data_IF_874878255313
#
_entry.id   IF_874878255313
#
_cell.length_a   1.000
_cell.length_b   1.000
_cell.length_c   1.000
_cell.angle_alpha   90.00
_cell.angle_beta   90.00
_cell.angle_gamma   90.00
#
_symmetry.space_group_name_H-M   'P 1'
#
loop_
_entity.id
_entity.type
_entity.pdbx_description
1 polymer ?
#
# COMPACT_ATOMS: atom_id res chain seq x y z
N UNK A 1 -17.65 -20.87 -4.78
CA UNK A 1 -17.59 -21.92 -3.62
C UNK A 1 -17.50 -21.77 -2.46
N UNK A 2 -17.85 -22.03 -1.16
CA UNK A 2 -18.03 -21.49 -0.20
C UNK A 2 -17.23 -20.63 0.53
N UNK A 3 -15.87 -20.63 0.28
CA UNK A 3 -14.87 -19.78 0.72
C UNK A 3 -14.71 -18.08 0.03
N UNK A 4 -15.82 -17.94 -0.43
CA UNK A 4 -14.99 -16.93 -1.20
C UNK A 4 -17.04 -16.03 -0.97
N UNK A 5 -17.14 -15.29 -0.73
CA UNK A 5 -17.72 -13.80 -0.33
C UNK A 5 -18.03 -12.92 -1.02
N UNK A 6 -18.62 -12.09 -1.98
CA UNK A 6 -18.86 -11.15 -3.32
C UNK A 6 -19.48 -9.98 -1.81
N UNK A 7 -19.12 -8.73 -2.04
CA UNK A 7 -19.81 -7.67 -1.62
C UNK A 7 -19.29 -6.34 -2.34
N UNK A 8 -20.37 -6.05 -2.82
CA UNK A 8 -20.79 -4.86 -3.73
C UNK A 8 -20.87 -3.37 -2.95
N UNK A 9 -19.77 -2.85 -1.79
CA UNK A 9 -19.78 -1.82 -1.17
C UNK A 9 -18.45 -1.34 -1.44
N UNK A 10 -18.73 0.53 -1.24
CA UNK A 10 -17.23 1.19 -1.10
C UNK A 10 -16.83 0.71 0.23
N UNK A 11 -15.54 0.57 0.37
CA UNK A 11 -14.64 -0.39 0.97
C UNK A 11 -14.54 0.27 2.40
N UNK A 12 -14.32 2.02 1.85
CA UNK A 12 -14.51 2.50 3.56
C UNK A 12 -15.72 2.63 4.35
N UNK A 13 -17.18 2.90 3.56
CA UNK A 13 -18.03 2.61 4.42
C UNK A 13 -18.40 1.51 5.02
N UNK A 14 -17.97 0.14 4.02
CA UNK A 14 -18.22 -1.00 4.61
C UNK A 14 -17.28 -1.58 5.86
N UNK A 15 -15.65 -0.94 6.13
CA UNK A 15 -15.01 -1.22 7.07
C UNK A 15 -15.70 -0.77 7.91
N UNK A 16 -16.19 0.89 7.94
CA UNK A 16 -17.00 1.39 9.24
C UNK A 16 -18.12 0.78 10.21
N UNK A 17 -18.81 -0.47 8.81
CA UNK A 17 -19.92 -1.04 9.37
C UNK A 17 -19.47 -2.29 10.03
N UNK A 18 -18.40 -3.15 9.12
CA UNK A 18 -18.21 -4.38 9.33
C UNK A 18 -17.76 -4.51 10.87
N UNK A 19 -18.27 -6.05 11.29
CA UNK A 19 -17.58 -6.18 12.95
C UNK A 19 -15.94 -7.11 12.77
N UNK A 20 -15.56 -7.33 11.76
CA UNK A 20 -14.87 -8.41 11.31
C UNK A 20 -13.50 -7.99 11.56
N UNK A 21 -12.48 -8.68 11.93
CA UNK A 21 -10.90 -8.54 11.96
C UNK A 21 -10.55 -9.69 10.84
N UNK A 22 -9.62 -9.57 10.08
CA UNK A 22 -9.06 -10.25 9.31
C UNK A 22 -7.62 -10.65 9.42
N UNK A 23 -6.83 -11.78 9.31
CA UNK A 23 -5.33 -12.11 9.05
C UNK A 23 -4.49 -11.63 8.28
N UNK A 24 -5.16 -11.30 6.68
CA UNK A 24 -4.62 -10.95 6.14
C UNK A 24 -5.45 -9.98 5.18
N UNK A 25 -5.07 -8.96 5.12
CA UNK A 25 -6.01 -8.36 3.83
C UNK A 25 -4.73 -7.24 2.50
N UNK A 26 -5.67 -7.55 1.27
CA UNK A 26 -5.03 -6.91 0.35
C UNK A 26 -5.55 -5.71 -0.21
N UNK A 27 -5.08 -4.62 0.01
CA UNK A 27 -5.25 -3.48 -0.83
C UNK A 27 -5.32 -3.17 -2.04
N UNK A 28 -5.94 -3.21 -3.14
CA UNK A 28 -5.66 -3.18 -4.57
C UNK A 28 -6.41 -2.57 -4.96
N UNK A 29 -6.38 -1.06 -4.76
CA UNK A 29 -6.89 0.02 -5.57
C UNK A 29 -6.52 0.95 -6.88
N UNK A 30 -7.21 1.59 -7.05
CA UNK A 30 -6.17 2.20 -8.47
C UNK A 30 -5.62 3.38 -7.69
N UNK A 31 -4.81 4.46 -8.82
CA UNK A 31 -3.61 5.21 -7.80
C UNK A 31 -5.17 6.58 -8.02
N UNK A 32 -4.39 7.46 -6.63
CA UNK A 32 -5.05 8.87 -6.22
C UNK A 32 -5.46 9.88 -6.94
N UNK A 33 -5.50 9.24 -8.22
CA UNK A 33 -5.95 10.26 -9.15
C UNK A 33 -6.87 11.00 -9.26
N UNK A 34 -7.82 11.00 -8.12
CA UNK A 34 -8.96 12.26 -7.13
C UNK A 34 -9.36 12.19 -6.18
N UNK A 35 -9.75 13.13 -5.77
CA UNK A 35 -10.54 12.98 -4.13
C UNK A 35 -10.89 12.01 -3.69
N UNK A 36 -12.30 11.09 -4.52
CA UNK A 36 -12.70 9.90 -4.05
C UNK A 36 -12.06 8.83 -4.08
N UNK A 37 -10.94 8.62 -4.88
CA UNK A 37 -9.84 7.50 -4.73
C UNK A 37 -8.78 7.71 -3.51
N UNK A 38 -8.65 9.44 -3.86
CA UNK A 38 -7.38 9.72 -2.34
C UNK A 38 -7.91 10.02 -0.70
N UNK A 39 -9.57 9.54 -0.59
CA UNK A 39 -10.35 9.48 0.46
C UNK A 39 -9.92 8.02 1.37
N UNK A 40 -9.72 6.67 0.19
CA UNK A 40 -8.88 5.60 0.11
C UNK A 40 -7.65 5.14 0.92
N UNK A 41 -6.51 6.56 1.07
CA UNK A 41 -5.25 6.51 1.10
C UNK A 41 -4.89 7.52 2.90
N UNK A 42 -5.88 7.90 3.11
CA UNK A 42 -5.93 9.02 4.30
C UNK A 42 -5.71 8.10 5.65
N UNK A 43 -5.16 8.65 6.52
CA UNK A 43 -5.51 8.31 8.35
C UNK A 43 -6.17 7.64 8.58
N UNK A 44 -7.89 8.56 7.88
CA UNK A 44 -9.32 8.14 8.76
C UNK A 44 -8.98 6.07 7.91
N UNK A 45 -8.66 5.86 6.79
CA UNK A 45 -9.39 4.65 5.99
C UNK A 45 -8.09 3.63 6.90
N UNK A 46 -7.18 4.19 6.56
CA UNK A 46 -5.59 3.21 7.36
C UNK A 46 -6.15 3.04 9.03
N UNK A 47 -6.78 4.17 9.75
CA UNK A 47 -7.17 3.85 11.18
C UNK A 47 -8.51 2.27 11.16
N UNK A 48 -9.59 2.55 10.00
CA UNK A 48 -10.26 1.64 10.08
C UNK A 48 -9.80 0.48 9.83
N UNK A 49 -8.58 -0.03 9.06
CA UNK A 49 -7.70 -0.97 8.67
C UNK A 49 -7.00 -1.55 9.79
N UNK A 50 -6.33 -0.89 10.53
CA UNK A 50 -6.16 -1.24 11.77
C UNK A 50 -6.66 -1.79 12.64
N UNK A 51 -8.09 -0.94 12.83
CA UNK A 51 -8.91 -2.16 13.78
C UNK A 51 -9.42 -3.36 13.48
N UNK A 52 -9.20 -3.53 11.67
CA UNK A 52 -9.79 -4.41 11.11
C UNK A 52 -9.02 -5.59 11.30
N UNK A 53 -7.19 -5.61 11.20
CA UNK A 53 -6.29 -6.53 11.36
C UNK A 53 -6.28 -7.09 12.63
N UNK A 54 -6.45 -8.36 12.61
CA UNK A 54 -5.79 -9.25 13.60
C UNK A 54 -4.35 -8.61 14.23
N UNK A 55 -3.60 -9.38 14.89
CA UNK A 55 -2.75 -9.05 16.39
C UNK A 55 -1.65 -9.17 15.46
N UNK A 56 -1.56 -10.62 14.91
CA UNK A 56 -0.44 -10.94 13.94
C UNK A 56 -0.53 -11.08 12.57
N UNK A 57 -1.89 -9.87 11.87
CA UNK A 57 -2.29 -9.98 10.47
C UNK A 57 -1.73 -9.02 10.01
N UNK A 58 -1.23 -8.80 8.60
CA UNK A 58 -0.59 -8.18 7.96
C UNK A 58 -1.82 -7.68 6.89
N UNK A 59 -1.89 -6.63 6.15
CA UNK A 59 -2.36 -5.62 4.62
C UNK A 59 -0.57 -5.58 4.10
N UNK A 60 -1.67 -5.82 3.19
CA UNK A 60 -0.85 -5.29 1.42
C UNK A 60 -1.10 -4.12 0.91
N UNK A 61 -0.55 -2.97 0.06
CA UNK A 61 -1.33 -2.20 -0.06
C UNK A 61 -0.43 -1.73 -1.49
N UNK A 62 -1.18 -1.65 -2.40
CA UNK A 62 -0.55 -1.03 -3.77
C UNK A 62 -0.06 0.35 -3.49
N UNK A 63 1.17 1.07 -3.90
CA UNK A 63 1.64 1.81 -3.38
C UNK A 63 1.77 2.85 -4.28
N UNK A 64 1.53 3.12 -5.60
CA UNK A 64 1.53 3.92 -7.00
C UNK A 64 3.40 3.20 -7.45
N UNK A 65 4.53 4.01 -7.86
CA UNK A 65 5.53 3.79 -8.28
C UNK A 65 6.58 4.83 -7.05
N UNK A 66 7.79 3.74 -6.42
CA UNK A 66 8.86 4.66 -5.96
C UNK A 66 9.42 5.32 -6.52
N UNK A 67 9.57 5.21 -8.38
CA UNK A 67 10.42 5.59 -9.25
C UNK A 67 9.93 7.05 -10.01
N UNK A 68 8.82 6.44 -10.12
CA UNK A 68 7.64 7.40 -11.08
C UNK A 68 6.85 8.40 -9.83
N UNK A 69 6.44 8.12 -9.46
CA UNK A 69 5.60 8.89 -8.05
C UNK A 69 6.03 9.01 -6.45
N UNK A 70 7.69 9.21 -6.69
CA UNK A 70 8.29 9.21 -5.04
C UNK A 70 7.70 9.41 -4.21
N UNK A 71 7.03 10.78 -4.22
CA UNK A 71 6.39 11.52 -3.56
C UNK A 71 5.06 10.44 -3.04
N UNK A 72 4.62 10.55 -3.81
CA UNK A 72 3.14 9.45 -3.24
C UNK A 72 3.39 7.91 -3.08
N UNK A 73 4.58 7.69 -3.06
CA UNK A 73 4.80 6.39 -2.88
C UNK A 73 4.83 6.60 -1.38
N UNK A 74 6.06 7.32 -0.78
CA UNK A 74 6.77 8.07 0.53
C UNK A 74 5.31 8.70 1.67
N UNK A 75 4.24 9.15 0.66
CA UNK A 75 3.38 9.89 1.25
C UNK A 75 2.40 8.78 2.26
N UNK A 76 2.16 7.29 1.01
CA UNK A 76 1.22 6.26 1.51
C UNK A 76 2.02 5.59 2.58
N UNK A 77 3.10 5.47 2.49
CA UNK A 77 3.84 4.85 3.54
C UNK A 77 3.99 5.55 4.90
N UNK A 78 4.61 7.09 5.48
CA UNK A 78 4.45 8.02 6.28
C UNK A 78 3.00 8.02 6.76
N UNK A 79 1.50 7.86 5.48
CA UNK A 79 0.70 8.30 6.67
C UNK A 79 -0.01 6.73 7.32
N UNK A 80 0.92 5.28 6.85
CA UNK A 80 0.50 4.11 7.08
C UNK A 80 0.90 4.03 8.53
N UNK A 81 2.28 4.51 8.83
CA UNK A 81 3.20 4.43 9.89
C UNK A 81 2.35 5.92 11.09
N UNK A 82 2.10 6.85 10.52
CA UNK A 82 1.29 7.85 11.22
C UNK A 82 -0.22 7.15 12.04
N UNK A 83 -0.94 5.86 11.46
CA UNK A 83 -1.78 5.66 12.50
C UNK A 83 -1.11 4.37 13.54
N UNK A 84 -0.16 3.80 13.16
CA UNK A 84 0.41 3.18 14.28
C UNK A 84 0.78 1.61 13.72
N UNK A 85 1.11 1.78 12.25
CA UNK A 85 0.95 0.28 11.97
C UNK A 85 2.22 0.49 11.26
N UNK A 86 3.21 -0.57 11.66
CA UNK A 86 4.72 -0.79 10.91
C UNK A 86 4.88 -1.07 9.46
N UNK A 87 5.03 0.02 8.40
CA UNK A 87 4.93 -0.51 6.88
C UNK A 87 6.67 -0.43 6.79
N UNK A 88 6.54 -1.46 5.67
CA UNK A 88 7.81 -2.14 4.96
C UNK A 88 7.43 -2.12 3.26
N UNK A 89 7.77 -1.14 3.16
CA UNK A 89 7.88 -0.67 1.53
C UNK A 89 8.64 -1.73 0.92
N UNK A 90 8.10 -2.57 -0.72
CA UNK A 90 8.87 -2.60 -0.81
C UNK A 90 8.51 -2.53 -2.58
N UNK A 91 9.17 -3.08 -3.75
CA UNK A 91 8.79 -2.70 -5.38
C UNK A 91 9.26 -3.93 -5.90
N UNK A 92 8.43 -3.71 -7.22
CA UNK A 92 8.97 -4.92 -8.09
C UNK A 92 8.75 -4.47 -9.37
N UNK A 93 9.33 -4.61 -10.46
CA UNK A 93 9.24 -4.36 -11.96
C UNK A 93 7.81 -5.48 -12.57
N UNK A 94 7.11 -4.97 -12.69
CA UNK A 94 5.49 -5.32 -13.15
C UNK A 94 5.73 -4.76 -14.85
N UNK A 95 5.73 -5.47 -15.38
CA UNK A 95 6.47 -5.37 -17.11
C UNK A 95 4.99 -4.34 -17.84
N UNK A 96 4.01 -4.51 -17.39
CA UNK A 96 2.89 -3.42 -17.94
C UNK A 96 2.56 -2.53 -16.99
N UNK A 97 3.47 -2.39 -16.13
CA UNK A 97 3.32 -0.90 -15.33
C UNK A 97 4.86 -0.24 -14.99
N UNK A 98 5.74 -0.94 -15.87
CA UNK A 98 7.58 -0.53 -15.04
C UNK A 98 7.32 -0.42 -13.64
N UNK A 99 8.49 0.20 -13.07
CA UNK A 99 8.68 -0.04 -11.19
C UNK A 99 7.48 0.26 -10.46
N UNK A 100 6.98 -0.80 -9.71
CA UNK A 100 5.76 -0.46 -9.46
C UNK A 100 5.69 -0.87 -7.72
N UNK A 101 5.24 -0.33 -6.80
CA UNK A 101 5.49 0.15 -5.34
C UNK A 101 4.41 -0.64 -4.58
N UNK A 102 4.83 -1.37 -3.59
CA UNK A 102 3.77 -1.97 -2.25
C UNK A 102 4.48 -1.78 -0.92
N UNK A 103 3.17 -1.72 0.17
CA UNK A 103 3.77 -1.50 1.18
C UNK A 103 3.11 -2.64 2.09
N UNK A 104 3.77 -3.90 2.85
CA UNK A 104 3.21 -4.28 4.12
C UNK A 104 2.69 -3.60 5.13
N UNK A 105 1.96 -3.57 5.59
CA UNK A 105 1.54 -3.05 6.83
C UNK A 105 0.93 -4.05 8.15
N UNK A 106 1.40 -3.69 9.18
CA UNK A 106 0.69 -4.94 10.32
C UNK A 106 1.46 -4.18 11.75
N UNK A 107 0.79 -4.75 12.71
CA UNK A 107 1.11 -4.42 14.01
C UNK A 107 1.84 -4.61 15.08
N UNK A 108 2.79 -5.46 14.47
CA UNK A 108 4.27 -6.05 14.48
C UNK A 108 5.17 -5.59 12.86
N UNK A 109 6.40 -5.66 13.95
CA UNK A 109 7.10 -5.61 13.00
C UNK A 109 7.21 -7.00 11.97
N UNK A 110 7.23 -6.60 10.69
CA UNK A 110 7.34 -7.78 9.33
C UNK A 110 8.40 -8.87 9.65
N UNK A 111 8.45 -9.85 9.49
CA UNK A 111 9.87 -10.58 9.60
C UNK A 111 9.72 -11.40 8.01
N UNK A 112 10.05 -11.75 6.62
CA UNK A 112 9.96 -12.09 5.82
C UNK A 112 10.36 -13.60 6.41
N UNK A 113 9.50 -14.22 5.66
CA UNK A 113 9.21 -15.78 5.53
C UNK A 113 10.55 -16.90 5.24
N UNK A 114 11.62 -17.59 5.71
CA UNK A 114 12.46 -18.38 5.00
C UNK A 114 11.98 -18.94 4.15
N UNK A 115 11.19 -19.52 3.86
CA UNK A 115 10.51 -20.83 2.97
C UNK A 115 8.84 -20.01 1.95
N UNK A 116 9.51 -20.12 0.82
CA UNK A 116 7.82 -19.90 0.09
C UNK A 116 7.56 -21.50 -0.79
N UNK A 117 6.33 -20.62 -1.47
CA UNK A 117 5.43 -22.41 -2.47
C UNK A 117 6.32 -22.71 -3.51
N UNK A 118 6.38 -24.13 -3.43
CA UNK A 118 7.01 -24.41 -4.99
C UNK A 118 6.24 -24.04 -5.79
N UNK A 119 7.32 -24.05 -7.28
CA UNK A 119 6.43 -23.57 -8.53
C UNK A 119 6.15 -22.33 -8.91
N UNK A 120 6.54 -21.40 -8.04
CA UNK A 120 5.79 -20.03 -8.19
C UNK A 120 7.10 -18.94 -9.37
N UNK A 121 6.08 -18.46 -10.31
CA UNK A 121 6.85 -18.11 -11.89
C UNK A 121 7.67 -17.28 -11.34
N UNK A 122 7.47 -16.36 -9.99
CA UNK A 122 8.40 -15.15 -10.34
C UNK A 122 8.67 -14.87 -8.62
N UNK A 123 8.32 -15.24 -7.76
CA UNK A 123 9.09 -15.13 -6.56
C UNK A 123 9.92 -16.15 -5.93
N UNK A 124 10.85 -16.16 -5.86
CA UNK A 124 11.88 -16.96 -5.28
C UNK A 124 12.53 -16.52 -4.29
N UNK A 125 13.04 -17.18 -2.66
CA UNK A 125 13.94 -16.74 -1.73
C UNK A 125 14.67 -15.25 -2.43
N UNK A 126 15.46 -15.61 -3.47
CA UNK A 126 16.86 -14.64 -3.61
C UNK A 126 16.08 -13.73 -4.24
N UNK A 127 14.67 -13.35 -5.26
CA UNK A 127 13.95 -12.73 -5.47
C UNK A 127 13.33 -11.19 -4.20
N UNK A 128 12.77 -12.65 -3.88
CA UNK A 128 11.97 -11.62 -2.46
C UNK A 128 12.84 -10.93 -1.35
N UNK A 129 13.79 -11.55 -1.10
CA UNK A 129 14.99 -10.38 -0.51
C UNK A 129 15.15 -9.32 -1.36
N UNK A 130 15.34 -9.45 -2.48
CA UNK A 130 15.31 -7.67 -3.49
C UNK A 130 14.50 -6.81 -3.76
N UNK A 131 13.28 -7.33 -2.79
CA UNK A 131 12.42 -6.44 -3.54
C UNK A 131 12.38 -5.31 -2.04
N UNK A 132 13.17 -5.29 -1.37
CA UNK A 132 12.72 -4.44 -0.07
C UNK A 132 13.93 -3.50 -0.39
N UNK A 133 15.01 -3.76 -1.39
CA UNK A 133 16.16 -2.80 -1.65
C UNK A 133 16.24 -2.16 -2.23
N UNK A 134 15.81 -0.58 -2.04
CA UNK A 134 15.75 0.47 -3.17
C UNK A 134 17.27 1.04 -3.51
N UNK A 135 17.11 1.35 -4.66
CA UNK A 135 18.24 2.31 -5.29
C UNK A 135 17.95 4.03 -4.47
N UNK A 136 19.21 4.47 -4.68
CA UNK A 136 19.13 6.17 -3.73
C UNK A 136 18.11 7.09 -4.73
N UNK A 137 17.93 6.91 -5.87
CA UNK A 137 17.04 7.88 -6.76
C UNK A 137 15.06 7.34 -6.25
N UNK A 138 15.19 6.09 -5.34
CA UNK A 138 13.76 5.70 -4.97
C UNK A 138 13.58 5.55 -3.32
N UNK A 139 14.54 6.06 -2.58
CA UNK A 139 14.88 6.48 -1.19
C UNK A 139 14.28 7.21 -0.79
N UNK A 140 13.47 7.18 0.33
CA UNK A 140 12.66 8.06 1.11
C UNK A 140 12.68 9.50 0.84
N UNK A 141 11.91 10.29 0.97
CA UNK A 141 11.64 11.48 0.29
C UNK A 141 10.72 12.34 2.06
N UNK A 142 10.82 13.46 2.52
CA UNK A 142 9.58 14.18 3.40
C UNK A 142 8.79 14.41 2.55
N UNK A 143 7.74 14.04 3.27
CA UNK A 143 6.41 13.95 2.27
C UNK A 143 5.42 14.66 3.43
N UNK A 144 4.01 15.11 3.03
CA UNK A 144 2.79 15.13 4.38
C UNK A 144 2.51 13.86 4.51
N UNK A 145 1.34 13.83 5.88
CA UNK A 145 0.67 12.86 6.02
C UNK A 145 -0.83 13.22 4.87
N UNK A 146 -1.08 11.74 4.58
CA UNK A 146 -2.33 12.35 3.40
C UNK A 146 -3.47 12.13 4.55
N UNK A 147 -4.49 13.04 5.09
CA UNK A 147 -5.79 13.41 5.70
C UNK A 147 -6.91 13.98 4.82
N UNK A 148 -8.38 13.45 5.07
CA UNK A 148 -9.61 13.73 4.58
C UNK A 148 -9.43 15.35 3.89
N UNK A 149 -9.06 16.18 5.21
CA UNK A 149 -9.20 17.47 5.01
C UNK A 149 -8.09 17.86 3.75
N UNK A 150 -6.94 17.72 3.53
CA UNK A 150 -5.64 18.33 2.93
C UNK A 150 -5.63 17.01 1.64
N UNK A 151 -6.01 15.89 1.47
CA UNK A 151 -5.49 15.19 0.02
C UNK A 151 -4.54 15.49 -0.45
N UNK A 152 -3.51 15.61 0.59
CA UNK A 152 -2.08 15.93 -0.33
C UNK A 152 -1.39 15.22 -1.32
N UNK A 153 -1.80 13.63 -0.98
CA UNK A 153 -1.56 12.75 -2.52
C UNK A 153 -2.23 12.43 -3.64
N UNK A 154 -3.50 13.20 -3.62
CA UNK A 154 -4.08 13.51 -4.98
C UNK A 154 -2.56 14.43 -5.50
N UNK A 155 -2.78 15.73 -4.95
CA UNK A 155 -1.92 16.57 -5.35
C UNK A 155 -0.07 16.28 -6.07
N UNK A 156 0.54 15.36 -5.31
CA UNK A 156 1.34 14.41 -5.65
C UNK A 156 1.65 13.86 -6.70
N UNK A 157 0.93 12.98 -6.66
CA UNK A 157 0.43 11.72 -7.45
C UNK A 157 -0.17 13.20 -9.10
N UNK A 158 -0.83 13.90 -9.00
CA UNK A 158 -1.06 14.92 -10.21
C UNK A 158 0.35 15.14 -10.63
N UNK A 159 1.16 15.64 -10.09
CA UNK A 159 2.51 16.86 -10.10
C UNK A 159 3.77 15.71 -10.40
N UNK A 160 3.50 14.48 -10.30
CA UNK A 160 4.71 13.64 -10.56
C UNK A 160 4.30 12.89 -12.20
N UNK A 161 3.43 12.62 -12.10
CA UNK A 161 2.46 12.44 -13.97
C UNK A 161 2.81 13.19 -15.14
N UNK A 162 2.67 14.37 -14.18
CA UNK A 162 2.68 15.46 -15.32
C UNK A 162 3.91 15.86 -15.92
N UNK A 163 5.22 15.09 -15.02
CA UNK A 163 6.83 14.92 -15.56
C UNK A 163 6.70 13.95 -16.35
N UNK A 164 5.97 12.64 -16.20
CA UNK A 164 6.57 11.40 -16.83
C UNK A 164 5.81 11.60 -18.33
N UNK A 165 4.90 12.59 -18.73
CA UNK A 165 4.09 12.53 -19.71
C UNK A 165 4.78 13.71 -21.31
N UNK A 166 5.56 14.07 -20.52
CA UNK A 166 6.56 15.29 -21.63
C UNK A 166 7.69 15.01 -22.33
#
# INVERSE_FOLDING_TARGET
>A
SRKTKIINADAFVWLEQSPGCYDFVVVDFPDPTNHTLGRLYTTAFYRLLHKHLAENGAAVIQSTSPLFARQSFWCIVRTLESVGLHATPYHAYVPSFGEWGFTIASKQTYVPPSRYLENLKFLTADIAAGLFHFPKDMYPVEVEINRLNNQVLVQYYESEWHHVTQ
#
